data_IF_956087429302
#
_entry.id   IF_956087429302
#
_cell.length_a   1.000
_cell.length_b   1.000
_cell.length_c   1.000
_cell.angle_alpha   90.00
_cell.angle_beta   90.00
_cell.angle_gamma   90.00
#
_symmetry.space_group_name_H-M   'P 1'
#
loop_
_entity.id
_entity.type
_entity.pdbx_description
1 polymer ?
#
# COMPACT_ATOMS: atom_id res chain seq x y z
N UNK A 1 -5.55 -20.74 5.96
CA UNK A 1 -4.63 -19.82 6.77
C UNK A 1 -5.34 -18.72 6.87
N UNK A 2 -5.63 -18.02 8.66
CA UNK A 2 -6.21 -16.87 8.69
C UNK A 2 -5.06 -15.97 9.16
N UNK A 3 -5.49 -14.43 9.53
CA UNK A 3 -4.56 -13.20 9.38
C UNK A 3 -3.80 -13.78 11.00
N UNK A 4 -4.53 -14.39 11.96
CA UNK A 4 -3.68 -14.04 13.46
C UNK A 4 -2.80 -15.02 13.06
N UNK A 5 -2.93 -16.45 12.44
CA UNK A 5 -2.37 -17.55 12.46
C UNK A 5 -1.01 -17.23 11.42
N UNK A 6 -1.24 -16.17 10.35
CA UNK A 6 -0.01 -15.54 9.50
C UNK A 6 0.54 -14.72 10.01
N UNK A 7 0.06 -14.05 11.13
CA UNK A 7 1.38 -12.98 12.13
C UNK A 7 2.09 -13.94 12.87
N UNK A 8 1.27 -14.62 13.21
CA UNK A 8 2.32 -15.65 14.55
C UNK A 8 3.20 -16.78 13.87
N UNK A 9 3.12 -16.93 12.58
CA UNK A 9 3.97 -17.42 11.74
C UNK A 9 5.17 -16.55 11.67
N UNK A 10 4.89 -15.36 10.89
CA UNK A 10 5.57 -14.89 10.64
C UNK A 10 6.99 -14.14 11.73
N UNK A 11 5.70 -13.54 12.66
CA UNK A 11 6.56 -13.56 14.07
C UNK A 11 7.63 -14.63 14.47
N UNK A 12 7.38 -16.13 14.44
CA UNK A 12 7.95 -17.28 14.80
C UNK A 12 9.07 -17.52 13.50
N UNK A 13 8.60 -17.29 12.94
CA UNK A 13 9.76 -17.24 11.27
C UNK A 13 11.76 -16.67 11.68
N UNK A 14 10.91 -15.00 11.97
CA UNK A 14 11.49 -14.16 11.75
C UNK A 14 13.04 -13.76 13.51
N UNK A 15 14.29 -14.34 13.16
CA UNK A 15 15.10 -14.24 13.96
C UNK A 15 15.17 -12.96 14.74
N UNK A 16 15.46 -13.81 16.04
CA UNK A 16 15.81 -13.05 17.26
C UNK A 16 16.65 -11.64 17.08
N UNK A 17 16.96 -11.13 16.34
CA UNK A 17 17.79 -10.08 16.06
C UNK A 17 16.87 -8.86 15.94
N UNK A 18 17.91 -7.90 15.95
CA UNK A 18 17.15 -6.63 16.18
C UNK A 18 16.93 -5.66 14.15
N UNK A 19 15.90 -5.10 13.83
CA UNK A 19 14.85 -5.18 12.94
C UNK A 19 16.24 -4.70 11.72
N UNK A 20 17.02 -3.36 12.43
CA UNK A 20 18.29 -3.09 11.70
C UNK A 20 19.30 -3.77 10.90
N UNK A 21 19.70 -5.41 11.61
CA UNK A 21 20.34 -6.45 10.99
C UNK A 21 19.90 -6.67 9.68
N UNK A 22 20.89 -7.28 9.00
CA UNK A 22 20.79 -7.69 7.88
C UNK A 22 20.50 -9.32 7.78
N UNK A 23 20.86 -10.36 8.38
CA UNK A 23 19.44 -11.35 8.96
C UNK A 23 18.59 -11.27 9.10
N UNK A 24 18.02 -10.32 9.61
CA UNK A 24 16.33 -10.00 10.28
C UNK A 24 16.07 -9.69 9.00
N UNK A 25 16.32 -8.87 7.98
CA UNK A 25 16.41 -8.14 7.09
C UNK A 25 15.63 -9.30 5.48
N UNK A 26 16.88 -10.30 5.90
CA UNK A 26 16.75 -11.60 4.50
C UNK A 26 15.96 -12.40 5.07
N UNK A 27 15.18 -12.55 6.62
CA UNK A 27 14.54 -13.52 7.12
C UNK A 27 13.01 -12.45 6.68
N UNK A 28 12.70 -11.50 6.36
CA UNK A 28 11.84 -10.61 6.17
C UNK A 28 11.29 -10.22 4.75
N UNK A 29 12.47 -10.56 3.83
CA UNK A 29 12.39 -10.85 2.28
C UNK A 29 12.05 -11.94 1.88
N UNK A 30 12.53 -12.79 2.61
CA UNK A 30 12.43 -14.16 2.40
C UNK A 30 10.28 -14.81 2.61
N UNK A 31 10.11 -13.73 3.11
CA UNK A 31 8.51 -14.28 3.44
C UNK A 31 7.63 -13.74 2.80
N UNK A 32 8.24 -12.71 1.61
CA UNK A 32 7.16 -12.02 0.85
C UNK A 32 6.75 -12.56 -0.49
N UNK A 33 7.65 -13.92 -1.21
CA UNK A 33 7.47 -14.74 -2.43
C UNK A 33 5.42 -15.30 -2.58
N UNK A 34 5.33 -15.86 -0.91
CA UNK A 34 4.18 -16.18 -0.88
C UNK A 34 2.64 -15.36 -0.65
N UNK A 35 2.99 -13.90 -0.12
CA UNK A 35 2.61 -13.56 0.58
C UNK A 35 0.92 -13.11 -0.24
N UNK A 36 1.09 -12.73 -1.23
CA UNK A 36 0.23 -12.43 -1.97
C UNK A 36 -1.05 -13.46 -2.45
N UNK A 37 0.12 -14.68 -2.59
CA UNK A 37 -1.64 -15.48 -3.06
C UNK A 37 -1.94 -16.49 -1.24
N UNK A 38 -0.98 -16.47 -0.03
CA UNK A 38 -1.76 -15.98 1.10
C UNK A 38 -3.13 -15.25 1.23
N UNK A 39 -2.45 -13.42 0.75
CA UNK A 39 -3.71 -12.75 0.94
C UNK A 39 -4.94 -13.20 -0.15
N UNK A 40 -4.83 -13.59 -1.24
CA UNK A 40 -5.66 -13.95 -2.02
C UNK A 40 -6.66 -14.85 -1.56
N UNK A 41 -6.39 -15.58 -0.62
CA UNK A 41 -6.92 -16.84 0.20
C UNK A 41 -7.66 -15.90 1.08
N UNK A 42 -7.38 -14.59 1.62
CA UNK A 42 -8.52 -14.22 2.72
C UNK A 42 -9.62 -13.60 2.22
N UNK A 43 -10.56 -13.67 2.85
CA UNK A 43 -12.22 -12.78 2.82
C UNK A 43 -11.93 -11.54 3.20
N UNK A 44 -12.66 -10.77 2.37
CA UNK A 44 -12.57 -8.86 2.58
C UNK A 44 -12.37 -8.48 3.68
N UNK A 45 -13.24 -9.45 4.82
CA UNK A 45 -13.11 -8.73 6.33
C UNK A 45 -11.61 -9.11 6.87
N UNK A 46 -11.26 -10.08 6.54
CA UNK A 46 -9.99 -10.84 6.85
C UNK A 46 -8.62 -9.82 6.81
N UNK A 47 -9.02 -9.37 5.31
CA UNK A 47 -7.52 -8.74 4.63
C UNK A 47 -7.95 -6.80 5.51
N UNK A 48 -9.25 -6.47 5.49
CA UNK A 48 -9.36 -5.27 6.02
C UNK A 48 -8.62 -5.36 8.00
N UNK A 49 -9.13 -6.52 8.29
CA UNK A 49 -8.37 -6.70 9.67
C UNK A 49 -7.25 -6.59 9.73
N UNK A 50 -6.18 -7.05 8.88
CA UNK A 50 -4.68 -7.67 8.73
C UNK A 50 -4.23 -6.18 8.61
N UNK A 51 -4.56 -5.33 7.54
CA UNK A 51 -4.03 -4.29 7.40
C UNK A 51 -4.27 -3.05 8.63
N UNK A 52 -5.49 -3.29 9.10
CA UNK A 52 -5.93 -2.02 10.29
C UNK A 52 -4.98 -2.51 11.34
N UNK A 53 -4.30 -3.63 11.54
CA UNK A 53 -3.65 -4.17 12.56
C UNK A 53 -2.05 -4.27 12.70
N UNK A 54 -1.56 -4.21 11.30
CA UNK A 54 -0.22 -5.04 11.19
C UNK A 54 0.10 -4.03 9.67
N UNK A 55 -0.97 -3.35 9.17
CA UNK A 55 -0.14 -2.49 7.84
C UNK A 55 0.56 -1.27 8.12
N UNK A 56 0.83 -0.94 9.17
CA UNK A 56 1.53 0.15 9.50
C UNK A 56 3.04 -0.88 9.61
N UNK A 57 3.03 -1.83 10.59
CA UNK A 57 4.27 -2.36 10.32
C UNK A 57 4.68 -2.50 9.80
N UNK A 58 3.63 -3.46 8.69
CA UNK A 58 4.40 -3.74 7.34
C UNK A 58 5.41 -2.76 6.71
N UNK A 59 4.80 -2.05 6.47
CA UNK A 59 5.34 -0.50 5.87
C UNK A 59 6.43 0.08 6.89
N UNK A 60 6.48 -0.77 7.95
CA UNK A 60 7.60 0.16 8.57
C UNK A 60 9.06 -0.82 8.13
N UNK A 61 9.31 -1.74 8.14
CA UNK A 61 9.72 -2.90 7.85
C UNK A 61 10.24 -3.36 6.49
N UNK A 62 9.32 -2.73 5.49
CA UNK A 62 9.22 -2.52 3.63
C UNK A 62 9.69 -1.53 3.72
N UNK A 63 10.11 -0.47 4.01
CA UNK A 63 10.23 1.04 3.48
C UNK A 63 11.34 1.60 4.37
N UNK A 64 12.68 1.15 4.54
CA UNK A 64 13.64 1.19 5.30
C UNK A 64 14.73 2.55 4.51
N UNK A 65 14.72 4.00 4.99
CA UNK A 65 16.04 4.75 4.38
C UNK A 65 16.90 4.21 4.00
N UNK A 66 17.73 5.01 2.98
CA UNK A 66 18.34 4.36 2.24
C UNK A 66 20.14 4.69 3.64
N UNK A 67 20.87 4.38 3.73
CA UNK A 67 22.00 4.93 4.21
C UNK A 67 22.75 6.63 4.67
N UNK A 68 22.80 6.83 2.76
CA UNK A 68 22.76 8.28 3.06
C UNK A 68 21.64 9.36 3.62
N UNK A 69 20.47 8.85 3.39
CA UNK A 69 19.05 9.36 3.86
C UNK A 69 19.36 9.38 5.94
N UNK A 70 19.84 8.21 6.20
CA UNK A 70 19.86 8.43 7.67
C UNK A 70 21.44 8.97 7.51
N UNK A 71 22.33 8.66 7.23
CA UNK A 71 23.36 9.86 7.69
C UNK A 71 23.25 11.40 7.77
N UNK A 72 22.65 11.92 6.70
CA UNK A 72 21.71 13.28 6.57
C UNK A 72 20.74 13.53 7.98
N UNK A 73 20.29 12.60 8.59
CA UNK A 73 19.35 12.88 9.29
C UNK A 73 20.21 12.49 11.00
N UNK A 74 21.44 11.81 10.85
CA UNK A 74 22.14 11.73 12.14
C UNK A 74 22.76 13.64 12.13
N UNK A 75 23.07 14.16 11.09
CA UNK A 75 23.95 15.24 10.79
C UNK A 75 23.05 16.50 11.00
N UNK A 76 21.90 16.68 10.66
CA UNK A 76 20.94 17.22 10.78
C UNK A 76 20.31 17.53 12.18
N UNK A 77 19.89 16.14 12.76
CA UNK A 77 19.75 16.18 14.69
C UNK A 77 20.56 16.82 14.88
N UNK A 78 22.52 16.28 14.83
CA UNK A 78 23.80 16.69 15.68
C UNK A 78 23.19 18.73 15.40
N UNK A 79 23.05 18.59 14.77
CA UNK A 79 22.84 20.38 14.54
C UNK A 79 20.81 21.06 14.93
N UNK A 80 20.82 20.23 15.66
CA UNK A 80 19.22 20.50 15.92
C UNK A 80 18.25 21.20 15.05
N UNK A 81 18.10 20.83 13.65
CA UNK A 81 17.55 21.69 13.06
C UNK A 81 16.22 20.48 12.68
N UNK A 82 16.09 19.03 13.28
CA UNK A 82 15.20 18.13 12.70
C UNK A 82 14.53 18.30 14.41
N UNK A 83 13.11 18.43 14.81
CA UNK A 83 12.32 18.32 15.86
C UNK A 83 11.19 16.79 15.16
N UNK A 84 11.38 15.92 15.73
CA UNK A 84 9.94 15.15 15.77
C UNK A 84 8.78 15.43 16.64
N UNK A 85 7.46 15.56 15.96
CA UNK A 85 6.32 15.12 16.76
C UNK A 85 5.48 14.09 16.16
N UNK A 86 5.26 13.04 17.53
CA UNK A 86 4.56 12.15 17.14
C UNK A 86 3.12 12.31 17.24
N UNK A 87 2.01 12.23 16.67
CA UNK A 87 0.57 12.80 16.61
C UNK A 87 -0.02 12.24 15.29
N UNK A 88 -1.47 12.48 15.54
CA UNK A 88 -2.37 12.39 14.09
C UNK A 88 -2.31 14.28 14.01
N UNK A 89 -2.21 14.47 12.20
CA UNK A 89 -2.45 15.96 12.15
C UNK A 89 -3.96 16.30 12.00
N UNK A 90 -4.63 16.95 12.51
CA UNK A 90 -6.49 16.51 12.47
C UNK A 90 -7.30 17.87 11.54
N UNK A 91 -6.28 18.93 11.95
CA UNK A 91 -6.09 20.58 11.13
C UNK A 91 -5.47 20.79 10.40
N UNK A 92 -5.14 21.49 9.39
CA UNK A 92 -4.48 22.40 8.70
C UNK A 92 -5.05 23.57 8.55
N UNK A 93 -4.61 25.23 8.94
CA UNK A 93 -5.01 26.23 8.26
C UNK A 93 -3.77 27.31 8.48
N UNK A 94 -3.94 28.39 7.74
CA UNK A 94 -2.89 29.07 7.72
C UNK A 94 -3.38 30.42 8.45
N UNK A 95 -2.81 30.97 9.50
CA UNK A 95 -3.04 31.87 10.91
C UNK A 95 -1.68 33.05 10.89
N UNK A 96 -2.21 34.38 10.69
CA UNK A 96 -1.17 35.32 11.43
C UNK A 96 0.44 35.13 10.38
N UNK A 97 0.04 34.75 8.99
CA UNK A 97 1.23 34.07 7.93
C UNK A 97 1.75 32.94 8.04
N UNK A 98 1.53 32.59 8.85
CA UNK A 98 2.10 31.07 9.09
C UNK A 98 1.23 29.55 9.35
N UNK A 99 1.45 28.43 8.45
CA UNK A 99 0.99 27.32 8.32
C UNK A 99 0.61 26.62 9.84
N UNK A 100 -0.67 26.46 10.29
CA UNK A 100 -0.42 25.86 11.52
C UNK A 100 -1.14 24.31 11.68
N UNK A 101 -0.56 23.39 12.05
CA UNK A 101 -1.19 21.85 12.11
C UNK A 101 -1.36 21.40 13.09
N UNK A 102 -2.72 21.65 13.62
CA UNK A 102 -3.33 20.96 14.80
C UNK A 102 -3.20 19.59 15.17
N UNK A 103 -2.32 19.07 16.11
CA UNK A 103 -2.31 17.77 16.69
C UNK A 103 -3.45 17.08 17.27
N UNK A 104 -3.83 15.57 16.89
CA UNK A 104 -5.20 14.99 17.74
C UNK A 104 -4.69 15.78 18.99
N UNK A 105 -3.55 15.73 20.20
CA UNK A 105 -3.31 15.72 21.43
C UNK A 105 -3.67 17.25 21.68
N UNK A 106 -4.56 18.17 20.29
CA UNK A 106 -4.13 19.62 21.17
C UNK A 106 -2.54 21.11 20.76
N UNK A 107 -1.66 19.72 20.27
CA UNK A 107 -0.47 20.65 20.14
C UNK A 107 -0.86 20.97 18.52
N UNK A 108 -0.04 22.27 18.56
CA UNK A 108 0.19 23.13 17.15
C UNK A 108 1.40 23.23 16.86
N UNK A 109 1.71 22.52 15.53
CA UNK A 109 3.04 22.57 14.95
C UNK A 109 2.60 24.00 13.87
N UNK A 110 3.63 24.89 13.92
CA UNK A 110 3.61 26.34 13.47
C UNK A 110 4.93 25.75 12.26
N UNK A 111 4.85 26.60 10.92
CA UNK A 111 5.93 26.49 9.59
C UNK A 111 5.46 27.28 9.09
N UNK A 112 6.57 27.77 7.94
CA UNK A 112 6.22 28.46 6.93
C UNK A 112 5.67 27.73 5.56
N UNK A 113 6.37 26.07 5.55
CA UNK A 113 6.25 25.31 4.46
C UNK A 113 5.81 24.05 5.04
N UNK A 114 4.70 23.06 4.32
CA UNK A 114 4.15 21.89 4.53
C UNK A 114 4.34 21.09 3.22
N UNK A 115 5.27 20.17 3.59
CA UNK A 115 5.16 19.21 2.44
C UNK A 115 4.51 18.08 3.05
N UNK A 116 3.14 17.39 2.12
CA UNK A 116 2.44 16.48 2.59
C UNK A 116 3.00 14.76 2.16
N UNK A 117 3.42 14.13 3.08
CA UNK A 117 4.09 12.89 2.74
C UNK A 117 3.26 11.95 3.44
N UNK A 118 1.58 11.85 3.38
CA UNK A 118 0.67 10.88 3.76
C UNK A 118 0.45 10.03 2.87
N UNK A 119 1.22 10.06 1.69
CA UNK A 119 0.75 9.02 0.20
C UNK A 119 -0.22 9.33 -0.55
N UNK A 120 -0.53 8.35 -1.05
CA UNK A 120 -1.94 8.19 -2.18
C UNK A 120 -3.35 8.93 -1.67
N UNK A 121 -2.91 10.13 -2.29
CA UNK A 121 -4.49 10.46 -2.23
C UNK A 121 -5.71 10.09 -2.78
N UNK A 122 -7.07 10.29 -2.90
CA UNK A 122 -7.96 9.42 -2.95
C UNK A 122 -8.44 9.68 -4.47
N UNK A 123 -8.60 9.02 -5.41
CA UNK A 123 -8.85 9.08 -7.23
C UNK A 123 -10.21 9.27 -7.17
N UNK A 124 -10.63 10.51 -7.34
CA UNK A 124 -11.95 10.89 -7.97
C UNK A 124 -12.53 9.73 -9.40
N UNK A 125 -11.79 9.38 -9.86
CA UNK A 125 -12.49 8.52 -10.83
C UNK A 125 -12.61 7.07 -10.56
N UNK A 126 -11.90 6.50 -9.50
CA UNK A 126 -11.81 5.10 -8.88
C UNK A 126 -13.34 5.56 -7.65
N UNK A 127 -13.64 6.37 -6.88
CA UNK A 127 -14.75 7.16 -6.39
C UNK A 127 -16.08 6.62 -7.22
N UNK A 128 -15.77 7.05 -8.32
CA UNK A 128 -17.13 7.62 -9.51
C UNK A 128 -17.55 6.16 -9.58
N UNK A 129 -16.19 5.45 -10.13
CA UNK A 129 -16.13 4.12 -10.41
C UNK A 129 -17.22 2.82 -9.83
N UNK A 130 -16.81 3.03 -8.45
CA UNK A 130 -17.05 2.31 -7.23
C UNK A 130 -18.51 2.84 -7.00
N UNK A 131 -19.16 3.84 -7.45
CA UNK A 131 -20.71 4.16 -7.36
C UNK A 131 -21.40 4.02 -8.62
N UNK A 132 -20.62 3.77 -9.60
CA UNK A 132 -21.37 3.54 -10.99
C UNK A 132 -21.59 2.04 -11.73
N UNK A 133 -20.09 1.62 -12.13
CA UNK A 133 -19.63 0.54 -12.91
C UNK A 133 -18.73 -0.57 -12.35
N UNK A 134 -18.76 -0.58 -11.15
CA UNK A 134 -17.15 -1.28 -10.43
C UNK A 134 -18.11 -1.54 -8.69
N UNK A 135 -17.23 -2.62 -8.48
CA UNK A 135 -17.53 -2.85 -6.69
C UNK A 135 -16.27 -2.67 -6.12
N UNK A 136 -16.10 -1.92 -4.61
CA UNK A 136 -14.99 -1.42 -4.11
C UNK A 136 -13.96 -2.67 -3.92
N UNK A 137 -12.92 -2.67 -4.03
CA UNK A 137 -11.58 -3.93 -3.46
C UNK A 137 -12.18 -4.52 -1.82
N UNK A 138 -11.42 -4.87 -1.36
CA UNK A 138 -11.41 -5.52 0.08
C UNK A 138 -10.76 -4.23 0.68
N UNK A 139 -10.53 -3.40 0.62
CA UNK A 139 -9.39 -2.49 1.61
C UNK A 139 -10.47 -1.17 1.34
N UNK A 140 -11.82 -0.58 0.52
CA UNK A 140 -12.10 0.48 0.07
C UNK A 140 -11.98 1.39 -0.36
N UNK A 141 -10.24 1.24 -1.06
CA UNK A 141 -9.42 2.28 -1.53
C UNK A 141 -9.18 2.30 -2.77
N UNK A 142 -9.55 1.45 -3.53
CA UNK A 142 -9.50 1.36 -5.09
C UNK A 142 -10.88 0.44 -5.47
N UNK A 143 -11.09 -0.52 -6.92
CA UNK A 143 -12.14 -1.17 -7.53
C UNK A 143 -11.88 -2.57 -7.49
N UNK A 144 -12.64 -3.35 -7.23
CA UNK A 144 -12.00 -4.88 -7.02
C UNK A 144 -12.06 -5.57 -8.80
N UNK A 145 -10.69 -5.91 -8.57
CA UNK A 145 -9.96 -6.69 -9.57
C UNK A 145 -9.80 -8.63 -9.80
N UNK A 146 -10.25 -9.55 -10.43
CA UNK A 146 -9.97 -10.37 -10.29
C UNK A 146 -8.27 -11.09 -10.93
N UNK A 147 -7.82 -12.19 -10.48
CA UNK A 147 -6.59 -12.43 -10.94
C UNK A 147 -5.98 -12.53 -12.67
N UNK A 148 -6.94 -12.11 -13.28
CA UNK A 148 -6.47 -11.88 -14.39
C UNK A 148 -6.32 -9.99 -14.54
N UNK A 149 -6.20 -9.60 -13.03
CA UNK A 149 -6.27 -7.94 -13.74
C UNK A 149 -7.78 -7.44 -13.94
N UNK A 150 -8.80 -8.42 -14.41
CA UNK A 150 -10.22 -7.28 -15.25
C UNK A 150 -10.70 -7.08 -13.63
N UNK A 151 -11.16 -6.31 -14.23
CA UNK A 151 -11.99 -5.02 -13.18
C UNK A 151 -13.14 -5.96 -12.95
N UNK A 152 -13.82 -6.16 -11.62
CA UNK A 152 -15.28 -6.91 -11.70
C UNK A 152 -16.05 -5.75 -12.01
N UNK A 153 -17.53 -6.03 -11.90
CA UNK A 153 -18.44 -4.71 -12.18
C UNK A 153 -19.41 -5.24 -10.82
N UNK A 154 -20.68 -4.16 -11.10
CA UNK A 154 -21.37 -4.56 -9.43
C UNK A 154 -21.66 -5.73 -9.27
N UNK A 155 -21.72 -6.61 -10.19
CA UNK A 155 -22.44 -8.09 -10.21
C UNK A 155 -21.15 -8.71 -10.05
N UNK A 156 -20.05 -8.60 -9.42
CA UNK A 156 -18.80 -9.62 -9.24
C UNK A 156 -18.78 -10.35 -10.70
N UNK A 157 -19.09 -9.90 -12.05
CA UNK A 157 -18.42 -10.61 -13.11
C UNK A 157 -17.01 -10.00 -13.82
N UNK A 158 -16.24 -10.15 -14.44
CA UNK A 158 -14.73 -9.48 -15.11
C UNK A 158 -15.00 -8.56 -16.25
N UNK A 159 -15.17 -7.26 -16.43
CA UNK A 159 -15.17 -7.05 -17.59
C UNK A 159 -13.97 -7.47 -18.66
N UNK A 160 -14.72 -7.43 -19.71
CA UNK A 160 -13.42 -8.20 -20.94
C UNK A 160 -12.78 -7.25 -21.52
N UNK A 161 -12.68 -5.81 -21.34
CA UNK A 161 -12.15 -4.55 -22.07
C UNK A 161 -11.40 -3.78 -20.50
N UNK A 162 -11.62 -4.11 -19.86
CA UNK A 162 -11.22 -3.03 -18.65
C UNK A 162 -10.87 -3.74 -17.70
N UNK A 163 -9.55 -3.10 -17.48
CA UNK A 163 -8.24 -3.88 -16.43
C UNK A 163 -7.33 -3.05 -15.63
N UNK A 164 -6.76 -3.20 -14.50
CA UNK A 164 -6.21 -2.49 -13.62
C UNK A 164 -4.66 -2.96 -13.33
N UNK A 165 -3.94 -2.36 -13.52
CA UNK A 165 -2.12 -2.50 -12.45
C UNK A 165 -2.09 -1.54 -11.70
N UNK A 166 -1.10 -2.02 -10.70
CA UNK A 166 -0.22 -0.93 -10.18
C UNK A 166 -0.40 -0.76 -8.90
N UNK A 167 -0.52 -0.22 -8.34
CA UNK A 167 -1.01 -0.14 -6.30
C UNK A 167 -2.38 -0.22 -5.89
N UNK A 168 -2.65 0.16 -6.91
CA UNK A 168 -4.83 0.15 -7.02
C UNK A 168 -4.56 -1.15 -6.85
N UNK A 169 -4.13 -1.86 -7.28
CA UNK A 169 -5.00 -3.31 -7.32
C UNK A 169 -4.05 -4.25 -5.96
N UNK A 170 -3.49 -3.61 -4.86
CA UNK A 170 -3.23 -3.99 -3.65
C UNK A 170 -4.11 -4.37 -2.98
N UNK A 171 -5.81 -4.03 -2.83
CA UNK A 171 -6.53 -4.85 -1.91
C UNK A 171 -7.10 -5.94 -2.48
N UNK A 172 -7.32 -6.17 -4.08
CA UNK A 172 -7.07 -7.38 -4.71
C UNK A 172 -5.97 -8.65 -4.36
N UNK A 173 -5.03 -7.92 -4.33
CA UNK A 173 -3.82 -8.91 -4.66
C UNK A 173 -2.41 -8.99 -3.90
N UNK A 174 -2.86 -8.05 -2.95
CA UNK A 174 -1.72 -7.63 -2.02
C UNK A 174 -0.57 -6.93 -2.44
N UNK A 175 0.55 -7.48 -2.12
CA UNK A 175 1.59 -5.78 -1.91
C UNK A 175 2.08 -6.11 -3.70
N UNK A 176 1.77 -5.20 -4.25
CA UNK A 176 1.81 -4.15 -5.14
C UNK A 176 2.23 -3.06 -5.32
N UNK A 177 3.46 -2.81 -4.88
CA UNK A 177 4.41 -1.50 -4.84
C UNK A 177 5.40 -1.32 -5.81
N UNK A 178 5.80 -2.26 -5.67
CA UNK A 178 7.21 -2.09 -6.30
C UNK A 178 7.36 -2.23 -8.02
N UNK A 179 8.09 -1.63 -8.22
CA UNK A 179 7.95 -1.33 -10.17
C UNK A 179 8.61 -2.57 -10.46
N UNK A 180 8.62 -3.68 -10.16
CA UNK A 180 9.17 -5.29 -10.31
C UNK A 180 7.79 -6.00 -10.39
N UNK A 181 7.42 -5.62 -9.18
CA UNK A 181 5.97 -6.44 -9.15
C UNK A 181 4.87 -5.80 -10.70
N UNK A 182 4.88 -4.35 -10.58
CA UNK A 182 3.81 -3.52 -11.73
C UNK A 182 4.35 -4.24 -12.92
N UNK A 183 5.51 -4.42 -13.06
CA UNK A 183 6.46 -5.03 -14.71
C UNK A 183 5.47 -6.20 -14.70
N UNK A 184 5.78 -7.13 -13.82
CA UNK A 184 5.15 -8.01 -14.07
C UNK A 184 3.63 -8.63 -14.25
N UNK A 185 2.84 -7.14 -13.58
CA UNK A 185 1.17 -7.34 -14.17
C UNK A 185 1.55 -6.71 -15.48
N UNK A 186 2.15 -5.79 -16.22
CA UNK A 186 1.66 -5.70 -17.30
C UNK A 186 2.03 -6.30 -18.36
N UNK A 187 3.02 -6.93 -17.92
CA UNK A 187 3.28 -8.40 -18.68
C UNK A 187 2.58 -9.66 -18.52
N UNK A 188 1.96 -9.98 -17.40
CA UNK A 188 0.68 -10.47 -17.74
C UNK A 188 -1.07 -9.95 -18.54
N UNK A 189 -0.55 -8.53 -18.51
CA UNK A 189 -2.03 -8.42 -18.79
C UNK A 189 -1.56 -7.99 -20.51
N UNK A 190 -0.75 -7.70 -20.96
CA UNK A 190 0.04 -7.86 -22.52
C UNK A 190 -0.44 -9.50 -22.94
N UNK A 191 0.05 -10.51 -22.17
CA UNK A 191 -0.55 -11.77 -23.09
C UNK A 191 -2.16 -11.91 -23.26
N UNK A 192 -2.91 -11.53 -21.63
CA UNK A 192 -4.31 -11.78 -21.56
C UNK A 192 -4.80 -11.06 -22.65
N UNK A 193 -4.39 -9.60 -22.98
CA UNK A 193 -4.91 -8.73 -24.12
C UNK A 193 -4.51 -9.57 -25.55
N UNK A 194 -3.32 -9.91 -25.69
CA UNK A 194 -3.17 -10.40 -27.06
C UNK A 194 -3.93 -11.48 -27.80
N UNK A 195 -4.60 -12.39 -26.60
CA UNK A 195 -5.15 -13.51 -26.41
C UNK A 195 -6.79 -13.23 -26.83
N UNK A 196 -7.28 -12.78 -25.96
CA UNK A 196 -8.48 -12.18 -26.65
C UNK A 196 -8.75 -11.30 -27.47
N UNK A 197 -7.63 -10.63 -28.41
CA UNK A 197 -7.56 -10.14 -29.68
C UNK A 197 -7.57 -10.93 -30.66
N UNK A 198 -6.87 -11.94 -30.90
CA UNK A 198 -6.66 -13.55 -31.66
C UNK A 198 -7.60 -14.46 -31.52
N UNK A 199 -8.72 -14.52 -30.43
CA UNK A 199 -9.75 -15.35 -30.49
C UNK A 199 -11.20 -14.13 -31.25
N UNK A 200 -10.79 -12.97 -30.86
CA UNK A 200 -12.32 -12.00 -31.55
C UNK A 200 -12.14 -11.45 -33.26
N UNK A 201 -10.80 -11.96 -33.42
CA UNK A 201 -10.60 -11.77 -35.17
C UNK A 201 -10.42 -12.63 -35.93
N UNK A 202 -10.75 -13.96 -35.31
CA UNK A 202 -11.18 -15.15 -36.08
C UNK A 202 -12.52 -15.42 -36.32
N UNK A 203 -13.19 -14.81 -37.40
CA UNK A 203 -14.01 -14.55 -37.86
C UNK A 203 -13.75 -14.39 -39.51
#
# INVERSE_FOLDING_TARGET
>A
MNPARLVRFMRHYLPNTPSDQSEWQCAWEELRPDLNRIWQGFNPHQRRILIKRFGWLWNLYRFRASPQTIAAYHQLRGLQQIEFRCGRANQIAVRDGAIHVTLSQGDVVRGQHLINCTGVARDPLLDQMTHTIANPDALKRSIAIDSQLAVLDQNGRAYQSLWMIGPATMGSLGDVIAASAIAKQAEQLAKSIRLNWMINYHV
#
